data_IF_405094931490
#
_entry.id   IF_405094931490
#
_cell.length_a   1.000
_cell.length_b   1.000
_cell.length_c   1.000
_cell.angle_alpha   90.00
_cell.angle_beta   90.00
_cell.angle_gamma   90.00
#
_symmetry.space_group_name_H-M   'P 1'
#
loop_
_entity.id
_entity.type
_entity.pdbx_description
1 polymer ?
#
# COMPACT_ATOMS: atom_id res chain seq x y z
N UNK A 1 4.57 -6.59 -6.51
CA UNK A 1 3.44 -6.18 -7.40
C UNK A 1 3.87 -5.26 -8.19
N UNK A 2 4.00 -5.14 -9.94
CA UNK A 2 4.19 -3.56 -10.85
C UNK A 2 2.94 -2.51 -10.62
N UNK A 3 3.16 -1.60 -11.68
CA UNK A 3 1.85 -0.98 -11.93
C UNK A 3 0.53 -1.53 -11.99
N UNK A 4 0.15 -0.41 -11.64
CA UNK A 4 -1.49 -1.43 -11.79
C UNK A 4 -2.11 -1.04 -13.10
N UNK A 5 -2.69 -2.26 -13.09
CA UNK A 5 -3.22 -2.57 -14.86
C UNK A 5 -2.24 -2.92 -15.59
N UNK A 6 -0.87 -2.97 -15.25
CA UNK A 6 0.10 -3.36 -16.10
C UNK A 6 0.59 -4.97 -16.42
N UNK A 7 -0.50 -5.25 -16.76
CA UNK A 7 0.38 -6.99 -16.53
C UNK A 7 0.92 -7.86 -17.00
N UNK A 8 1.73 -7.02 -17.78
CA UNK A 8 3.25 -7.27 -18.17
C UNK A 8 4.10 -7.12 -17.65
N UNK A 9 4.50 -5.84 -16.84
CA UNK A 9 5.80 -5.62 -15.79
C UNK A 9 5.19 -6.55 -14.58
N UNK A 10 3.66 -6.76 -14.36
CA UNK A 10 3.90 -7.33 -13.37
C UNK A 10 3.95 -9.21 -13.22
N UNK A 11 3.88 -9.44 -14.54
CA UNK A 11 4.59 -10.81 -14.95
C UNK A 11 5.85 -10.90 -14.66
N UNK A 12 6.74 -9.59 -15.54
CA UNK A 12 7.58 -9.92 -15.37
C UNK A 12 8.83 -9.72 -13.79
N UNK A 13 7.61 -9.10 -13.20
CA UNK A 13 8.31 -9.21 -11.72
C UNK A 13 7.90 -10.05 -10.98
N UNK A 14 7.08 -10.72 -10.93
CA UNK A 14 6.78 -12.36 -10.53
C UNK A 14 8.09 -13.45 -11.00
N UNK A 15 8.11 -13.36 -12.26
CA UNK A 15 9.44 -14.06 -12.28
C UNK A 15 10.64 -13.65 -12.19
N UNK A 16 11.19 -12.54 -12.33
CA UNK A 16 12.28 -11.94 -11.30
C UNK A 16 12.25 -12.46 -9.89
N UNK A 17 11.21 -12.60 -8.97
CA UNK A 17 11.34 -12.69 -7.83
C UNK A 17 11.14 -13.95 -7.70
N UNK A 18 10.89 -15.25 -8.84
CA UNK A 18 10.98 -16.24 -8.41
C UNK A 18 12.38 -16.56 -8.69
N UNK A 19 13.06 -16.15 -9.83
CA UNK A 19 14.60 -16.21 -9.79
C UNK A 19 15.52 -16.00 -8.88
N UNK A 20 14.48 -14.86 -7.89
CA UNK A 20 15.47 -14.33 -7.25
C UNK A 20 15.62 -15.19 -6.37
N UNK A 21 14.47 -15.80 -5.61
CA UNK A 21 13.99 -16.96 -4.70
C UNK A 21 15.15 -18.40 -4.55
N UNK A 22 15.09 -18.85 -6.15
CA UNK A 22 16.18 -19.76 -6.86
C UNK A 22 17.19 -19.81 -6.25
N UNK A 23 17.62 -18.53 -6.69
CA UNK A 23 18.87 -18.41 -6.69
C UNK A 23 19.36 -17.69 -4.98
N UNK A 24 18.76 -17.25 -4.17
CA UNK A 24 19.20 -16.44 -2.84
C UNK A 24 19.65 -18.03 -1.96
N UNK A 25 21.09 -17.74 -1.75
CA UNK A 25 22.19 -18.71 -1.23
C UNK A 25 22.47 -17.89 -0.02
N UNK A 26 22.06 -17.19 0.33
CA UNK A 26 22.31 -15.90 1.56
C UNK A 26 20.90 -15.27 2.18
N UNK A 27 20.71 -14.75 3.31
CA UNK A 27 19.59 -14.28 4.02
C UNK A 27 19.54 -12.69 3.42
N UNK A 28 18.44 -12.09 3.00
CA UNK A 28 18.06 -10.88 2.48
C UNK A 28 19.03 -10.45 0.96
N UNK A 29 19.25 -11.20 0.43
CA UNK A 29 19.66 -11.34 -1.38
C UNK A 29 18.04 -10.25 -1.67
N UNK A 30 18.24 -8.86 -2.29
CA UNK A 30 17.57 -8.34 -2.72
C UNK A 30 18.50 -8.07 -4.71
N UNK A 31 17.04 -7.93 -5.31
CA UNK A 31 17.61 -7.56 -6.65
C UNK A 31 16.98 -6.32 -6.91
N UNK A 32 17.13 -5.40 -7.84
CA UNK A 32 16.53 -4.05 -7.97
C UNK A 32 16.24 -4.75 -9.55
N UNK A 33 14.66 -4.20 -9.35
CA UNK A 33 13.78 -4.39 -10.86
C UNK A 33 14.00 -3.91 -11.67
N UNK A 34 13.94 -4.23 -12.74
CA UNK A 34 14.87 -3.49 -14.09
C UNK A 34 13.31 -2.33 -14.73
N UNK A 35 11.95 -1.78 -13.68
CA UNK A 35 11.56 -1.19 -14.10
C UNK A 35 10.90 0.00 -12.98
N UNK A 36 10.48 1.27 -13.67
CA UNK A 36 9.99 2.67 -13.32
C UNK A 36 8.43 2.55 -13.36
N UNK A 37 8.31 2.80 -11.87
CA UNK A 37 6.82 2.67 -12.03
C UNK A 37 6.23 3.78 -12.44
N UNK A 38 6.70 5.27 -12.57
CA UNK A 38 5.75 6.34 -12.86
C UNK A 38 6.95 7.28 -13.59
N UNK A 39 7.19 7.39 -14.39
CA UNK A 39 7.95 8.59 -15.06
C UNK A 39 7.92 10.09 -14.80
N UNK A 40 6.70 10.13 -14.42
CA UNK A 40 6.18 11.70 -13.70
C UNK A 40 6.26 11.75 -11.97
N UNK A 41 6.13 10.67 -11.00
CA UNK A 41 5.80 10.40 -9.75
C UNK A 41 4.27 11.47 -9.75
N UNK A 42 3.78 11.57 -10.40
CA UNK A 42 2.31 12.78 -9.64
C UNK A 42 1.86 12.64 -8.73
N UNK A 43 1.97 10.52 -8.83
CA UNK A 43 0.89 10.25 -7.53
C UNK A 43 1.62 10.45 -6.19
N UNK A 44 2.60 10.72 -5.97
CA UNK A 44 3.44 10.93 -4.64
C UNK A 44 2.50 12.25 -4.20
N UNK A 45 2.57 13.50 -4.99
CA UNK A 45 1.91 14.53 -4.63
C UNK A 45 0.46 14.44 -4.24
N UNK A 46 0.10 13.39 -5.04
CA UNK A 46 -1.66 12.52 -4.23
C UNK A 46 -1.64 12.16 -2.91
N UNK A 47 -0.76 11.28 -3.21
CA UNK A 47 -0.35 9.95 -1.85
C UNK A 47 -1.26 10.47 -0.44
N UNK A 48 -1.74 10.40 -0.10
CA UNK A 48 -1.90 11.04 1.43
C UNK A 48 -1.87 12.36 1.13
N UNK A 49 -2.15 13.12 0.40
CA UNK A 49 -2.42 14.70 0.60
C UNK A 49 -3.41 15.45 1.12
N UNK A 50 -3.25 16.21 2.08
CA UNK A 50 -3.85 16.61 3.49
C UNK A 50 -3.82 18.13 3.24
N UNK A 51 -4.42 18.97 2.68
CA UNK A 51 -4.48 20.49 2.44
C UNK A 51 -5.53 21.07 2.75
N UNK A 52 -6.21 22.48 2.54
CA UNK A 52 -7.29 23.11 3.58
C UNK A 52 -8.64 23.12 2.38
N UNK A 53 -8.39 22.15 1.48
CA UNK A 53 -9.35 21.36 0.80
C UNK A 53 -10.51 20.40 0.94
N UNK A 54 -9.36 19.79 1.70
CA UNK A 54 -9.87 18.14 2.05
C UNK A 54 -9.71 17.88 4.13
N UNK A 55 -9.23 19.03 4.73
CA UNK A 55 -8.54 18.88 6.11
C UNK A 55 -9.63 18.61 6.92
N UNK A 56 -11.00 19.08 6.65
CA UNK A 56 -12.12 19.66 7.86
C UNK A 56 -13.07 17.71 7.28
N UNK A 57 -12.96 17.35 6.05
CA UNK A 57 -14.04 16.00 5.77
C UNK A 57 -12.63 15.14 6.51
N UNK A 58 -11.13 15.15 6.14
CA UNK A 58 -10.46 14.21 6.69
C UNK A 58 -11.05 14.08 8.30
N UNK A 59 -10.95 15.41 8.85
CA UNK A 59 -11.17 15.32 10.35
C UNK A 59 -12.33 15.10 10.83
N UNK A 60 -13.59 15.24 10.21
CA UNK A 60 -14.94 14.70 10.26
C UNK A 60 -14.99 12.98 10.15
N UNK A 61 -14.68 12.52 9.18
CA UNK A 61 -14.36 11.58 8.84
C UNK A 61 -13.84 10.58 10.53
N UNK A 62 -12.39 11.05 10.27
CA UNK A 62 -11.72 10.43 10.99
C UNK A 62 -12.51 10.26 12.84
N UNK A 63 -13.12 11.03 13.29
CA UNK A 63 -14.38 11.59 14.40
C UNK A 63 -15.22 10.11 14.44
N UNK A 64 -16.05 10.09 13.36
CA UNK A 64 -17.11 9.01 13.05
C UNK A 64 -16.60 7.41 13.13
N UNK A 65 -15.25 7.26 12.37
CA UNK A 65 -14.72 6.26 12.48
C UNK A 65 -14.56 5.86 14.18
N UNK A 66 -13.85 6.81 14.83
CA UNK A 66 -13.87 6.50 16.00
C UNK A 66 -14.79 6.12 17.17
N UNK A 67 -16.03 6.71 16.66
CA UNK A 67 -17.44 6.48 17.43
C UNK A 67 -17.42 5.45 17.16
N UNK A 68 -17.91 4.38 15.76
CA UNK A 68 -17.94 2.93 15.54
C UNK A 68 -16.88 2.18 16.41
N UNK A 69 -15.57 2.69 16.02
CA UNK A 69 -14.79 1.26 16.84
C UNK A 69 -14.90 1.46 17.79
N UNK A 70 -15.50 2.47 18.84
CA UNK A 70 -15.75 2.49 20.39
C UNK A 70 -17.65 1.24 20.33
N UNK A 71 -18.50 1.77 19.83
CA UNK A 71 -19.43 1.40 19.36
C UNK A 71 -19.05 -0.22 19.37
N UNK A 72 -18.14 -0.71 18.70
CA UNK A 72 -17.76 -2.12 17.93
C UNK A 72 -17.10 -2.69 19.55
N UNK A 73 -16.18 -1.64 20.22
CA UNK A 73 -15.34 -2.52 21.40
C UNK A 73 -16.76 -2.91 22.42
N UNK A 74 -17.41 -1.75 22.52
CA UNK A 74 -18.83 -1.93 23.44
C UNK A 74 -19.39 -3.11 23.35
N UNK A 75 -19.97 -3.53 22.37
CA UNK A 75 -20.45 -4.75 21.66
C UNK A 75 -19.42 -5.74 21.84
N UNK A 76 -18.40 -6.22 22.39
CA UNK A 76 -17.22 -7.13 22.39
C UNK A 76 -16.92 -8.06 20.79
N UNK A 77 -17.62 -7.39 19.77
CA UNK A 77 -16.80 -7.59 18.49
C UNK A 77 -15.22 -6.73 18.16
N UNK A 78 -14.85 -6.92 19.07
CA UNK A 78 -13.31 -5.65 19.35
C UNK A 78 -12.63 -6.91 19.24
N UNK A 79 -11.57 -7.57 17.96
CA UNK A 79 -11.10 -8.29 17.45
C UNK A 79 -10.75 -9.65 18.56
N UNK A 80 -11.21 -10.38 18.34
CA UNK A 80 -10.03 -11.66 18.23
C UNK A 80 -8.58 -12.01 18.56
N UNK A 81 -7.99 -12.00 19.32
CA UNK A 81 -6.28 -12.13 19.56
C UNK A 81 -5.86 -13.20 19.13
#
# INVERSE_FOLDING_TARGET
>A
MGKPGDVMMQRELCSLTLDTLEKAFTPQMTVQAPYVWSDDNRWRANYMRVDDSNRAGLAAAGAARREDQQKAKADGRARTS
#
